data_IF_732674164115
#
_entry.id   IF_732674164115
#
_cell.length_a   1.000
_cell.length_b   1.000
_cell.length_c   1.000
_cell.angle_alpha   90.00
_cell.angle_beta   90.00
_cell.angle_gamma   90.00
#
_symmetry.space_group_name_H-M   'P 1'
#
loop_
_entity.id
_entity.type
_entity.pdbx_description
1 polymer ?
#
# COMPACT_ATOMS: atom_id res chain seq x y z
N UNK A 1 -22.69 -10.54 -6.35
CA UNK A 1 -21.48 -9.66 -6.38
C UNK A 1 -22.53 -8.20 -6.40
N UNK A 2 -22.44 -7.18 -5.48
CA UNK A 2 -23.07 -6.05 -5.71
C UNK A 2 -22.81 -5.37 -7.29
N UNK A 3 -23.59 -4.24 -7.60
CA UNK A 3 -23.11 -3.76 -8.82
C UNK A 3 -22.55 -2.50 -8.87
N UNK A 4 -21.72 -2.24 -9.32
CA UNK A 4 -20.65 -0.71 -9.40
C UNK A 4 -21.70 0.21 -8.90
N UNK A 5 -23.23 0.49 -9.19
CA UNK A 5 -23.56 1.62 -9.17
C UNK A 5 -23.96 1.55 -7.66
N UNK A 6 -24.45 0.16 -6.89
CA UNK A 6 -24.94 0.09 -5.37
C UNK A 6 -23.92 0.45 -5.10
N UNK A 7 -22.34 0.09 -5.02
CA UNK A 7 -21.39 0.15 -4.56
C UNK A 7 -21.06 2.01 -4.64
N UNK A 8 -21.13 2.85 -5.62
CA UNK A 8 -21.20 4.01 -5.41
C UNK A 8 -22.21 4.64 -4.29
N UNK A 9 -23.38 4.25 -4.65
CA UNK A 9 -24.72 4.70 -3.63
C UNK A 9 -24.47 4.40 -2.29
N UNK A 10 -23.68 3.15 -1.84
CA UNK A 10 -23.37 2.65 -0.17
C UNK A 10 -22.12 3.88 0.28
N UNK A 11 -21.38 4.38 -0.81
CA UNK A 11 -19.99 5.33 -0.55
C UNK A 11 -20.91 6.39 -0.30
N UNK A 12 -21.82 7.11 -0.98
CA UNK A 12 -22.54 8.33 -0.57
C UNK A 12 -23.64 8.09 0.58
N UNK A 13 -24.18 7.12 0.84
CA UNK A 13 -24.84 6.82 2.28
C UNK A 13 -23.98 6.79 3.71
N UNK A 14 -22.71 5.92 3.29
CA UNK A 14 -22.03 6.14 4.98
C UNK A 14 -21.01 7.20 4.44
N UNK A 15 -21.00 8.00 3.28
CA UNK A 15 -20.36 9.33 3.80
C UNK A 15 -21.20 10.70 4.05
N UNK A 16 -22.58 10.20 3.75
CA UNK A 16 -23.43 11.30 3.90
C UNK A 16 -23.87 11.68 5.34
N UNK A 17 -24.97 12.13 5.67
CA UNK A 17 -25.91 12.84 6.81
C UNK A 17 -26.07 11.87 7.55
N UNK A 18 -26.47 10.78 7.01
CA UNK A 18 -27.52 9.58 7.56
C UNK A 18 -26.28 8.76 8.49
N UNK A 19 -24.67 8.61 8.00
CA UNK A 19 -24.05 7.57 8.52
C UNK A 19 -23.78 7.75 10.01
N UNK A 20 -24.12 9.10 10.37
CA UNK A 20 -23.56 9.39 12.36
C UNK A 20 -24.59 8.72 13.11
N UNK A 21 -26.02 8.39 12.48
CA UNK A 21 -27.31 7.48 13.40
C UNK A 21 -26.50 6.38 12.90
N UNK A 22 -26.81 5.26 11.75
CA UNK A 22 -26.23 4.19 11.88
C UNK A 22 -25.02 3.98 12.69
N UNK A 23 -23.90 4.44 12.66
CA UNK A 23 -22.80 4.36 13.65
C UNK A 23 -22.96 4.14 15.33
N UNK A 24 -24.32 5.18 15.78
CA UNK A 24 -24.76 5.71 17.02
C UNK A 24 -25.38 4.36 17.40
N UNK A 25 -26.66 3.57 16.54
CA UNK A 25 -26.79 2.63 16.90
C UNK A 25 -26.38 1.11 16.91
N UNK A 26 -24.95 1.58 16.01
CA UNK A 26 -23.99 0.04 16.10
C UNK A 26 -23.46 0.47 17.50
N UNK A 27 -23.28 1.15 18.37
CA UNK A 27 -22.41 1.75 19.51
C UNK A 27 -23.53 1.00 20.51
N UNK A 28 -24.52 1.71 20.10
CA UNK A 28 -25.34 1.10 21.18
C UNK A 28 -26.04 -0.01 21.21
N UNK A 29 -26.18 -0.74 20.28
CA UNK A 29 -26.47 -2.22 20.36
C UNK A 29 -24.88 -3.27 20.64
N UNK A 30 -24.11 -2.81 19.82
CA UNK A 30 -22.71 -3.22 20.54
C UNK A 30 -22.10 -3.15 22.20
N UNK A 31 -22.89 -2.31 23.03
CA UNK A 31 -22.50 -2.63 24.14
C UNK A 31 -23.11 -3.28 25.21
N UNK A 32 -24.45 -3.49 24.57
CA UNK A 32 -25.31 -4.80 24.90
C UNK A 32 -24.70 -6.42 24.47
N UNK A 33 -23.92 -6.41 24.45
CA UNK A 33 -23.37 -7.94 23.58
C UNK A 33 -22.15 -8.15 24.41
N UNK A 34 -21.00 -7.52 25.14
CA UNK A 34 -20.07 -7.58 25.42
C UNK A 34 -19.69 -7.74 26.94
N UNK A 35 -18.65 -8.27 27.45
CA UNK A 35 -18.25 -8.32 28.89
C UNK A 35 -17.52 -7.00 28.98
N UNK A 36 -17.68 -6.44 30.29
CA UNK A 36 -17.47 -5.52 30.63
C UNK A 36 -16.23 -4.47 30.67
N UNK A 37 -16.30 -3.77 30.00
CA UNK A 37 -14.61 -2.88 29.57
C UNK A 37 -14.21 -2.43 31.27
N UNK A 38 -12.84 -2.04 31.14
CA UNK A 38 -12.20 -1.97 32.57
C UNK A 38 -12.89 -0.62 33.50
N UNK A 39 -13.91 0.05 32.75
CA UNK A 39 -14.80 1.50 33.68
C UNK A 39 -15.96 0.87 33.52
N UNK A 40 -16.94 -0.29 33.47
CA UNK A 40 -18.17 -0.28 33.46
C UNK A 40 -18.96 -0.55 35.16
N UNK A 41 -19.56 0.49 35.20
CA UNK A 41 -21.00 0.05 36.22
C UNK A 41 -21.55 -1.08 35.57
N UNK A 42 -22.06 -1.46 36.81
CA UNK A 42 -22.77 -3.05 37.34
C UNK A 42 -24.29 -2.59 36.32
N UNK A 43 -24.91 -1.60 35.54
CA UNK A 43 -25.79 -1.00 35.77
C UNK A 43 -26.11 -0.78 34.52
N UNK A 44 -26.30 -1.69 33.51
CA UNK A 44 -25.65 -1.38 32.03
C UNK A 44 -27.83 -0.67 31.39
N UNK A 45 -28.42 -0.70 31.98
CA UNK A 45 -29.44 -0.76 31.29
C UNK A 45 -30.21 0.88 30.83
N UNK A 46 -29.25 1.67 31.36
CA UNK A 46 -29.71 3.46 31.05
C UNK A 46 -28.32 4.03 30.69
N UNK A 47 -27.39 4.10 30.39
CA UNK A 47 -26.45 4.32 29.74
C UNK A 47 -26.60 5.60 28.57
N UNK A 48 -27.33 6.93 28.61
CA UNK A 48 -27.86 7.63 27.81
C UNK A 48 -26.10 7.97 26.76
N UNK A 49 -26.07 7.73 25.55
CA UNK A 49 -25.07 7.95 24.72
C UNK A 49 -25.26 9.39 24.28
N UNK A 50 -24.56 10.66 24.92
CA UNK A 50 -25.08 12.13 24.39
C UNK A 50 -23.55 12.69 23.68
N UNK A 51 -24.08 13.99 22.80
CA UNK A 51 -22.69 14.39 22.41
C UNK A 51 -22.13 13.90 20.99
N UNK A 52 -22.64 13.12 20.56
CA UNK A 52 -22.25 11.93 19.71
C UNK A 52 -22.01 13.19 18.37
N UNK A 53 -20.63 12.90 17.88
CA UNK A 53 -19.60 13.38 16.75
C UNK A 53 -19.09 11.78 15.74
N UNK A 54 -19.69 11.92 14.73
CA UNK A 54 -18.89 11.50 13.87
C UNK A 54 -18.06 11.93 12.45
N UNK A 55 -16.96 11.86 12.16
CA UNK A 55 -16.28 12.62 11.22
C UNK A 55 -15.70 11.28 10.37
N UNK A 56 -15.88 11.38 8.82
CA UNK A 56 -15.15 10.63 7.82
C UNK A 56 -13.95 10.66 7.62
N UNK A 57 -12.84 10.08 8.21
CA UNK A 57 -11.33 9.95 8.12
C UNK A 57 -11.02 9.31 6.62
N UNK A 58 -11.76 8.19 6.31
CA UNK A 58 -11.16 7.34 4.92
C UNK A 58 -12.15 6.39 4.42
N UNK A 59 -11.89 6.46 2.97
CA UNK A 59 -12.79 5.68 2.32
C UNK A 59 -12.24 4.62 1.20
N UNK A 60 -12.08 3.60 1.59
CA UNK A 60 -11.49 2.40 1.06
C UNK A 60 -12.49 1.54 0.07
N UNK A 61 -12.44 1.65 -1.19
CA UNK A 61 -13.21 1.05 -2.42
C UNK A 61 -12.37 -0.41 -2.98
N UNK A 62 -13.40 -1.67 -2.76
CA UNK A 62 -12.85 -2.43 -3.36
C UNK A 62 -13.75 -2.82 -4.38
N UNK A 63 -13.38 -3.26 -5.52
CA UNK A 63 -14.67 -3.61 -6.91
C UNK A 63 -14.86 -4.79 -6.78
N UNK A 64 -15.92 -5.02 -6.31
CA UNK A 64 -16.14 -6.75 -5.94
C UNK A 64 -16.60 -6.85 -4.73
N UNK A 65 -15.41 -6.15 -3.51
CA UNK A 65 -15.14 -6.96 -2.25
C UNK A 65 -15.93 -6.16 -1.36
N UNK A 66 -16.56 -4.87 -1.58
CA UNK A 66 -17.21 -3.72 -0.79
C UNK A 66 -16.13 -2.71 -0.35
N UNK A 67 -16.97 -1.91 0.64
CA UNK A 67 -16.57 -0.71 0.35
C UNK A 67 -16.39 -0.96 2.43
N UNK A 68 -15.46 0.18 2.49
CA UNK A 68 -15.46 0.44 4.17
C UNK A 68 -14.85 1.67 4.24
N UNK A 69 -15.77 2.53 5.40
CA UNK A 69 -15.60 4.36 5.69
C UNK A 69 -15.00 3.93 7.05
N UNK A 70 -13.97 4.46 7.51
CA UNK A 70 -13.38 4.62 8.88
C UNK A 70 -13.87 6.38 9.60
N UNK A 71 -14.15 6.09 10.10
CA UNK A 71 -14.78 7.47 11.01
C UNK A 71 -14.18 7.69 12.25
N UNK A 72 -13.34 8.95 12.49
CA UNK A 72 -12.99 9.60 14.33
C UNK A 72 -14.63 10.18 14.39
N UNK A 73 -14.60 9.02 15.79
CA UNK A 73 -15.85 8.94 16.64
C UNK A 73 -15.58 9.82 17.86
N UNK A 74 -16.29 10.86 18.74
CA UNK A 74 -16.82 11.36 19.94
C UNK A 74 -18.23 10.87 20.39
N UNK A 75 -18.07 10.75 21.70
CA UNK A 75 -19.36 11.04 22.01
C UNK A 75 -19.22 10.77 24.02
N UNK A 76 -20.56 10.97 24.56
CA UNK A 76 -20.44 10.43 26.20
C UNK A 76 -21.28 9.46 26.58
N UNK A 77 -20.75 8.64 27.68
CA UNK A 77 -21.50 7.41 28.02
C UNK A 77 -21.49 7.92 29.93
N UNK A 78 -22.55 8.22 30.27
CA UNK A 78 -23.03 9.00 31.63
C UNK A 78 -22.03 10.12 32.06
N UNK A 79 -21.92 11.14 30.81
CA UNK A 79 -20.98 12.36 31.17
C UNK A 79 -19.60 11.93 30.82
N UNK A 80 -18.96 10.47 30.45
CA UNK A 80 -17.84 10.58 30.12
C UNK A 80 -17.38 10.58 28.85
N UNK A 81 -16.24 11.38 28.32
CA UNK A 81 -15.90 11.96 26.91
C UNK A 81 -15.33 10.21 26.58
N UNK A 82 -15.54 9.78 25.58
CA UNK A 82 -15.27 8.57 24.96
C UNK A 82 -14.99 9.40 23.34
N UNK A 83 -13.65 9.04 22.85
CA UNK A 83 -13.29 9.23 21.37
C UNK A 83 -12.58 7.68 20.66
N UNK A 84 -13.07 7.21 19.77
CA UNK A 84 -12.81 6.18 18.86
C UNK A 84 -12.60 6.32 17.52
N UNK A 85 -11.98 5.08 16.89
CA UNK A 85 -12.16 5.00 15.42
C UNK A 85 -13.16 4.00 15.14
N UNK A 86 -13.92 3.80 14.05
CA UNK A 86 -15.27 3.24 13.96
C UNK A 86 -15.18 2.78 12.22
N UNK A 87 -15.20 1.39 11.92
CA UNK A 87 -15.24 1.03 10.56
C UNK A 87 -16.76 0.92 10.26
N UNK A 88 -17.62 1.30 9.52
CA UNK A 88 -18.77 0.68 8.50
C UNK A 88 -17.77 0.27 7.17
N UNK A 89 -18.79 -1.09 6.66
CA UNK A 89 -18.07 -2.11 5.86
C UNK A 89 -19.31 -2.79 5.63
N UNK A 90 -18.99 -2.69 4.42
CA UNK A 90 -20.07 -4.09 3.66
C UNK A 90 -19.30 -5.19 2.88
N UNK A 91 -18.00 -5.21 3.28
CA UNK A 91 -17.26 -6.35 3.45
C UNK A 91 -18.17 -7.41 3.97
N UNK A 92 -18.06 -8.30 3.61
CA UNK A 92 -18.20 -10.04 4.43
C UNK A 92 -16.79 -10.27 5.42
N UNK A 93 -17.33 -10.47 6.50
CA UNK A 93 -16.18 -10.73 7.80
C UNK A 93 -17.44 -11.27 8.38
N UNK A 94 -16.20 -12.62 9.36
CA UNK A 94 -17.24 -13.42 10.42
C UNK A 94 -17.73 -12.42 11.18
N UNK A 95 -19.19 -13.33 11.64
CA UNK A 95 -20.28 -12.91 12.63
C UNK A 95 -19.46 -12.94 13.72
N UNK A 96 -19.12 -11.87 14.71
CA UNK A 96 -18.39 -11.89 15.62
C UNK A 96 -18.09 -11.14 17.25
N UNK A 97 -18.37 -11.22 18.45
CA UNK A 97 -18.43 -10.00 19.28
C UNK A 97 -17.60 -9.18 18.95
N UNK A 98 -18.31 -7.37 18.90
CA UNK A 98 -17.72 -6.69 18.64
C UNK A 98 -17.86 -5.76 16.90
N UNK A 99 -18.54 -6.56 16.50
CA UNK A 99 -19.18 -6.45 15.35
C UNK A 99 -20.86 -6.37 14.97
N UNK A 100 -21.35 -5.37 15.19
CA UNK A 100 -23.01 -4.54 15.00
C UNK A 100 -23.10 -4.63 13.36
N UNK A 101 -23.92 -5.22 13.06
CA UNK A 101 -24.87 -5.93 11.71
C UNK A 101 -26.15 -5.14 11.45
N UNK A 102 -25.87 -3.99 10.52
CA UNK A 102 -27.15 -3.25 10.38
C UNK A 102 -27.94 -3.90 8.72
N UNK A 103 -28.82 -3.75 8.81
CA UNK A 103 -29.57 -4.06 7.16
C UNK A 103 -30.73 -3.15 6.86
N UNK A 104 -31.03 -2.43 5.28
CA UNK A 104 -31.82 -1.68 5.16
C UNK A 104 -32.42 -2.15 4.44
N UNK A 105 -32.66 -4.17 4.07
CA UNK A 105 -33.41 -4.80 3.02
C UNK A 105 -32.65 -4.69 1.44
N UNK A 106 -32.30 -3.82 1.68
CA UNK A 106 -30.99 -3.56 0.39
C UNK A 106 -29.48 -4.09 0.45
N UNK A 107 -29.01 -3.59 1.79
CA UNK A 107 -27.67 -3.33 2.12
C UNK A 107 -27.06 -4.51 3.36
N UNK A 108 -25.91 -4.97 3.58
CA UNK A 108 -25.68 -5.31 4.98
C UNK A 108 -24.63 -4.53 5.24
N UNK A 109 -24.31 -3.68 6.57
CA UNK A 109 -23.67 -2.68 7.13
C UNK A 109 -23.22 -3.34 8.12
N UNK A 110 -21.53 -3.68 8.53
CA UNK A 110 -20.90 -4.33 9.10
C UNK A 110 -20.34 -3.05 10.13
N UNK A 111 -20.35 -3.29 11.23
CA UNK A 111 -19.12 -1.80 12.09
C UNK A 111 -18.76 -2.16 13.08
N UNK A 112 -17.54 -2.07 13.23
CA UNK A 112 -16.31 -2.54 14.37
C UNK A 112 -16.09 -1.38 14.33
N UNK A 113 -15.25 -1.36 16.04
CA UNK A 113 -13.85 -0.59 16.11
C UNK A 113 -13.13 -1.05 15.77
N UNK A 114 -11.83 -0.31 15.65
CA UNK A 114 -10.85 -0.13 14.68
C UNK A 114 -9.77 -1.39 15.24
N UNK A 115 -9.65 -1.31 16.30
CA UNK A 115 -8.96 -2.48 17.15
C UNK A 115 -9.40 -3.55 17.00
N UNK A 116 -10.65 -3.79 17.07
CA UNK A 116 -11.74 -5.15 16.95
C UNK A 116 -12.20 -5.45 15.68
N UNK A 117 -11.46 -5.22 14.60
CA UNK A 117 -11.04 -5.67 13.28
C UNK A 117 -11.52 -7.33 13.19
N UNK A 118 -12.80 -7.97 12.74
CA UNK A 118 -12.80 -8.98 12.72
C UNK A 118 -11.59 -9.98 11.82
N UNK A 119 -11.16 -9.63 10.67
CA UNK A 119 -10.24 -9.70 9.94
C UNK A 119 -8.76 -9.61 10.32
N UNK A 120 -8.60 -8.78 11.13
CA UNK A 120 -7.05 -8.47 11.77
C UNK A 120 -6.73 -8.79 13.09
N UNK A 121 -7.65 -9.75 13.99
CA UNK A 121 -7.85 -10.14 15.71
C UNK A 121 -6.08 -9.91 16.51
N UNK A 122 -5.69 -9.82 15.97
CA UNK A 122 -4.08 -9.40 16.79
C UNK A 122 -3.69 -7.71 16.82
N UNK A 123 -4.53 -7.38 16.85
CA UNK A 123 -4.35 -5.74 16.28
C UNK A 123 -5.00 -5.14 17.52
N UNK A 124 -6.12 -5.34 18.24
CA UNK A 124 -6.16 -4.60 19.75
C UNK A 124 -4.91 -4.94 20.70
N UNK A 125 -4.23 -6.19 20.85
CA UNK A 125 -2.81 -6.26 21.11
C UNK A 125 -1.57 -5.32 20.75
N UNK A 126 -1.78 -5.82 19.36
CA UNK A 126 -0.65 -4.41 18.71
C UNK A 126 -0.61 -2.69 18.98
N UNK A 127 -1.47 -2.30 19.61
CA UNK A 127 -2.43 -1.41 19.47
C UNK A 127 -1.68 -1.25 21.46
N UNK A 128 -1.35 -2.17 21.93
CA UNK A 128 -1.49 -1.69 23.75
C UNK A 128 0.35 -1.84 23.74
N UNK A 129 0.82 -0.56 23.91
CA UNK A 129 2.47 -0.19 24.13
C UNK A 129 2.56 -1.16 25.32
N UNK A 130 1.99 -1.95 26.41
CA UNK A 130 2.99 -2.74 27.04
C UNK A 130 2.94 -4.16 26.50
N UNK A 131 1.90 -4.55 25.99
CA UNK A 131 1.84 -5.90 25.30
C UNK A 131 2.84 -5.54 23.97
N UNK A 132 3.16 -4.91 23.12
CA UNK A 132 4.11 -4.95 22.45
C UNK A 132 5.21 -4.50 22.93
N UNK A 133 5.81 -4.02 24.43
CA UNK A 133 6.87 -4.03 24.77
C UNK A 133 7.45 -5.12 25.37
N UNK A 134 6.53 -6.12 25.60
CA UNK A 134 6.78 -7.54 26.20
C UNK A 134 7.56 -8.45 24.65
N UNK A 135 6.43 -8.50 23.81
CA UNK A 135 6.78 -8.65 22.32
C UNK A 135 8.10 -8.90 21.67
N UNK A 136 9.00 -7.12 22.05
CA UNK A 136 10.02 -6.59 21.65
C UNK A 136 11.29 -7.37 22.87
N UNK A 137 10.94 -7.03 23.92
CA UNK A 137 11.83 -7.94 24.76
C UNK A 137 11.89 -9.56 24.86
N UNK A 138 11.25 -10.31 24.14
CA UNK A 138 11.11 -11.78 23.70
C UNK A 138 12.01 -12.21 23.20
N UNK A 139 12.56 -11.27 21.93
CA UNK A 139 12.81 -11.06 20.56
C UNK A 139 14.72 -10.30 21.27
N UNK A 140 14.59 -9.92 22.01
CA UNK A 140 16.18 -9.18 22.58
C UNK A 140 15.98 -7.68 22.83
N UNK A 141 14.90 -7.44 21.83
CA UNK A 141 14.51 -5.65 21.76
C UNK A 141 14.05 -4.80 23.21
N UNK A 142 14.53 -4.15 24.18
CA UNK A 142 14.56 -3.33 24.92
C UNK A 142 14.80 -4.48 26.36
N UNK A 143 13.56 -3.73 27.39
CA UNK A 143 13.94 -4.02 28.55
C UNK A 143 12.52 -4.29 29.10
N UNK A 144 11.66 -4.75 28.24
CA UNK A 144 10.00 -4.95 28.69
C UNK A 144 9.19 -3.55 29.09
N UNK A 145 9.67 -2.99 28.83
CA UNK A 145 9.24 -1.14 29.13
C UNK A 145 8.01 -1.22 28.06
N UNK A 146 6.73 0.31 27.97
CA UNK A 146 5.90 0.10 26.91
C UNK A 146 6.57 0.91 26.07
N UNK A 147 6.03 0.12 24.70
CA UNK A 147 6.74 0.63 23.66
C UNK A 147 5.88 1.94 22.99
N UNK A 148 6.55 2.81 22.58
CA UNK A 148 6.02 4.12 21.72
C UNK A 148 5.33 3.75 20.46
N UNK A 149 4.20 3.75 20.56
CA UNK A 149 3.08 3.37 19.32
C UNK A 149 2.90 4.06 18.58
N UNK A 150 3.27 3.71 17.23
CA UNK A 150 2.21 5.49 16.45
C UNK A 150 1.85 4.60 15.14
N UNK A 151 0.49 4.41 14.88
CA UNK A 151 -0.12 3.14 13.28
C UNK A 151 0.32 4.26 12.47
N UNK A 152 0.93 3.65 11.34
CA UNK A 152 0.95 4.23 10.27
C UNK A 152 0.01 4.07 9.41
N UNK A 153 -0.22 3.08 9.21
CA UNK A 153 -1.27 2.73 7.89
C UNK A 153 -2.18 1.64 8.60
N UNK A 154 -3.58 1.82 8.32
CA UNK A 154 -4.78 1.02 8.58
C UNK A 154 -5.78 1.13 7.53
N UNK A 155 -6.18 -0.63 6.68
CA UNK A 155 -6.65 -0.97 5.62
C UNK A 155 -7.63 -1.37 6.44
N UNK A 156 -8.83 -1.57 6.79
CA UNK A 156 -9.85 -2.14 7.33
C UNK A 156 -9.85 -3.59 6.49
N UNK A 157 -9.68 -4.73 7.15
CA UNK A 157 -10.11 -6.30 7.11
C UNK A 157 -8.79 -6.82 6.24
N UNK A 158 -7.49 -5.84 5.80
CA UNK A 158 -6.83 -6.07 5.29
C UNK A 158 -5.01 -6.06 5.95
N UNK A 159 -5.19 -5.20 6.26
CA UNK A 159 -3.53 -4.35 7.05
C UNK A 159 -3.86 -3.50 7.77
N UNK A 160 -2.42 -3.71 9.05
CA UNK A 160 -1.60 -2.60 9.51
C UNK A 160 -1.19 -2.44 9.93
N UNK A 161 -0.30 -1.48 9.83
CA UNK A 161 1.16 -0.93 10.03
C UNK A 161 1.43 -0.42 11.00
N UNK A 162 1.80 -0.89 12.46
CA UNK A 162 2.18 -0.24 13.52
C UNK A 162 4.31 0.25 13.50
N UNK A 163 4.51 1.35 13.54
CA UNK A 163 5.97 1.48 14.28
C UNK A 163 5.36 1.35 15.92
N UNK A 164 6.67 0.66 16.14
CA UNK A 164 7.29 0.46 17.77
C UNK A 164 8.19 0.90 18.16
N UNK A 165 8.73 2.06 18.66
CA UNK A 165 9.61 2.64 19.35
C UNK A 165 9.84 2.11 21.05
N UNK A 166 10.84 1.46 20.94
CA UNK A 166 11.77 0.52 22.37
C UNK A 166 13.08 1.69 22.54
N UNK A 167 13.05 2.31 23.45
CA UNK A 167 14.59 3.11 23.16
C UNK A 167 14.96 3.89 22.18
N UNK A 168 15.92 3.51 21.68
CA UNK A 168 16.23 3.90 20.47
C UNK A 168 16.00 3.06 19.50
N UNK A 169 15.69 1.71 19.80
CA UNK A 169 15.40 0.61 18.80
C UNK A 169 13.80 0.76 18.23
N UNK A 170 13.54 1.08 16.47
CA UNK A 170 12.01 1.34 16.13
C UNK A 170 12.30 -0.05 15.16
N UNK A 171 10.67 -0.44 15.41
CA UNK A 171 10.43 -2.12 14.92
C UNK A 171 9.05 -1.51 14.13
N UNK A 172 8.81 -2.54 13.44
CA UNK A 172 7.35 -2.19 12.95
C UNK A 172 6.52 -3.51 12.96
N UNK A 173 5.56 -3.30 14.02
CA UNK A 173 4.62 -4.25 13.97
C UNK A 173 3.35 -4.33 12.28
N UNK A 174 3.37 -5.50 11.76
CA UNK A 174 2.33 -5.58 10.50
C UNK A 174 1.23 -6.73 11.12
N UNK A 175 0.13 -6.25 11.21
CA UNK A 175 -0.99 -7.38 11.75
C UNK A 175 -1.78 -7.40 10.20
N UNK A 176 -1.99 -8.67 10.01
CA UNK A 176 -2.59 -8.77 8.59
C UNK A 176 -3.64 -10.53 8.90
N UNK A 177 -4.63 -10.55 8.24
CA UNK A 177 -5.33 -12.36 7.98
C UNK A 177 -4.42 -13.23 7.93
N UNK A 178 -4.49 -14.61 8.46
CA UNK A 178 -3.58 -15.10 9.17
C UNK A 178 -2.70 -15.93 8.23
N UNK A 179 -3.48 -16.20 6.73
CA UNK A 179 -2.79 -16.63 5.75
C UNK A 179 -1.60 -15.52 4.69
N UNK A 180 -2.20 -14.24 4.88
CA UNK A 180 -1.32 -13.20 4.39
C UNK A 180 0.34 -12.84 5.33
N UNK A 181 0.08 -13.35 6.88
CA UNK A 181 0.92 -12.99 7.41
C UNK A 181 1.74 -14.07 7.51
N UNK A 182 1.55 -15.79 7.12
CA UNK A 182 2.76 -16.79 6.99
C UNK A 182 3.10 -16.46 5.74
N UNK A 183 2.68 -15.94 4.72
CA UNK A 183 2.68 -15.58 3.19
C UNK A 183 4.07 -14.72 3.21
N UNK A 184 3.86 -13.20 4.12
CA UNK A 184 4.84 -12.70 4.07
C UNK A 184 6.05 -13.31 4.83
N UNK A 185 5.99 -14.00 5.57
CA UNK A 185 7.19 -14.47 7.07
C UNK A 185 7.55 -15.81 5.76
N UNK A 186 7.12 -16.13 5.04
CA UNK A 186 7.67 -17.00 4.10
C UNK A 186 8.74 -16.63 3.34
N UNK A 187 8.03 -15.11 2.48
CA UNK A 187 8.81 -14.25 1.83
C UNK A 187 10.48 -14.01 2.35
N UNK A 188 10.10 -12.88 3.51
CA UNK A 188 11.08 -12.91 4.65
C UNK A 188 12.45 -13.55 4.79
N UNK A 189 12.03 -14.71 4.90
CA UNK A 189 12.59 -16.35 5.21
C UNK A 189 13.78 -16.29 4.04
N UNK A 190 13.04 -16.64 2.89
CA UNK A 190 13.91 -16.14 1.32
C UNK A 190 15.20 -15.12 1.68
N UNK A 191 14.87 -14.05 2.17
CA UNK A 191 15.76 -12.69 2.37
C UNK A 191 16.58 -12.85 3.49
N UNK A 192 16.45 -13.87 4.34
CA UNK A 192 17.03 -13.83 5.85
C UNK A 192 18.90 -13.61 5.68
N UNK A 193 19.29 -13.61 4.36
CA UNK A 193 20.69 -14.05 4.42
C UNK A 193 21.32 -12.54 4.85
N UNK A 194 22.20 -12.09 5.20
CA UNK A 194 23.10 -10.43 4.90
C UNK A 194 22.80 -9.81 3.52
N UNK A 195 23.28 -11.00 2.84
CA UNK A 195 23.59 -10.14 1.44
C UNK A 195 22.16 -9.62 0.81
N UNK A 196 21.25 -10.31 0.57
CA UNK A 196 19.88 -9.68 0.79
C UNK A 196 19.19 -8.57 1.38
N UNK A 197 19.79 -7.79 2.21
CA UNK A 197 19.84 -6.21 2.46
C UNK A 197 18.38 -6.57 2.85
N UNK A 198 17.69 -7.11 3.34
CA UNK A 198 16.05 -7.37 3.90
C UNK A 198 15.73 -6.85 4.94
N UNK A 199 14.54 -6.26 5.66
CA UNK A 199 14.28 -6.14 6.84
C UNK A 199 13.90 -7.79 7.83
N UNK A 200 14.68 -7.74 8.67
CA UNK A 200 14.15 -9.93 9.25
C UNK A 200 13.04 -9.67 10.06
N UNK A 201 12.04 -10.84 10.27
CA UNK A 201 10.92 -10.63 10.43
C UNK A 201 11.69 -11.41 12.29
N UNK A 202 11.69 -10.95 12.98
CA UNK A 202 12.26 -10.70 14.00
C UNK A 202 11.32 -11.57 15.37
N UNK A 203 9.63 -11.83 15.17
CA UNK A 203 8.81 -12.71 15.46
C UNK A 203 7.51 -12.71 14.89
N UNK A 204 6.85 -13.74 15.23
CA UNK A 204 5.36 -13.97 14.85
C UNK A 204 4.47 -14.35 16.50
N UNK A 205 4.42 -12.39 17.75
CA UNK A 205 4.56 -13.13 18.56
C UNK A 205 2.37 -13.68 18.22
N UNK A 206 1.38 -13.45 17.53
CA UNK A 206 0.50 -13.84 17.17
C UNK A 206 0.49 -14.27 15.71
N UNK A 207 -0.61 -15.60 15.55
CA UNK A 207 -1.01 -15.48 14.31
C UNK A 207 -1.05 -15.10 12.50
N UNK A 208 -1.23 -13.86 13.51
CA UNK A 208 -1.93 -12.62 12.75
C UNK A 208 -0.91 -11.03 12.80
N UNK A 209 0.17 -11.09 13.50
CA UNK A 209 1.32 -10.55 13.63
C UNK A 209 2.49 -10.77 13.16
N UNK A 210 2.93 -9.72 12.88
CA UNK A 210 4.99 -9.56 13.06
C UNK A 210 5.11 -8.70 13.24
N UNK A 211 6.27 -8.86 14.13
CA UNK A 211 7.67 -8.33 14.38
C UNK A 211 8.31 -7.82 13.10
N UNK A 212 8.80 -6.85 12.78
CA UNK A 212 9.88 -7.09 11.49
C UNK A 212 11.06 -5.87 12.22
N UNK A 213 12.37 -5.48 11.68
CA UNK A 213 13.39 -5.22 12.30
C UNK A 213 13.33 -3.86 11.14
N UNK A 214 13.90 -2.80 12.07
CA UNK A 214 13.94 -1.43 10.68
C UNK A 214 14.64 -1.57 9.72
N UNK A 215 14.75 -1.12 8.34
CA UNK A 215 15.26 -1.09 7.39
C UNK A 215 16.68 0.19 7.98
N UNK A 216 18.09 -0.22 7.45
CA UNK A 216 18.82 0.77 7.72
C UNK A 216 18.77 1.68 6.57
N UNK A 217 19.19 3.23 6.80
CA UNK A 217 19.52 4.36 5.59
C UNK A 217 18.70 5.22 5.64
N UNK A 218 18.15 5.54 4.50
CA UNK A 218 16.99 6.10 4.01
C UNK A 218 16.40 6.05 2.82
N UNK A 219 15.05 6.48 2.83
CA UNK A 219 14.51 5.76 1.34
C UNK A 219 15.19 6.66 -0.23
N UNK A 220 15.25 6.09 -1.02
CA UNK A 220 15.93 6.98 -2.09
C UNK A 220 15.30 8.28 -2.49
N UNK A 221 14.27 8.66 -2.18
CA UNK A 221 13.37 9.67 -2.20
C UNK A 221 14.09 10.55 -2.06
N UNK A 222 14.79 10.18 -0.90
CA UNK A 222 15.32 11.31 0.21
C UNK A 222 16.94 11.87 -0.56
N UNK A 223 17.54 10.89 -1.05
CA UNK A 223 18.87 10.71 -1.50
C UNK A 223 18.54 11.00 -3.07
N UNK A 224 17.47 11.15 -3.42
CA UNK A 224 16.95 11.87 -4.56
C UNK A 224 16.78 13.70 -4.25
N UNK A 225 16.09 13.52 -3.18
CA UNK A 225 16.10 15.11 -3.02
C UNK A 225 17.10 15.78 -3.27
N UNK A 226 17.89 15.31 -2.70
CA UNK A 226 19.08 15.98 -1.70
C UNK A 226 20.24 15.55 -3.09
N UNK A 227 20.18 15.12 -4.32
CA UNK A 227 21.46 14.69 -5.11
C UNK A 227 21.79 15.57 -5.45
N UNK A 228 21.74 16.93 -5.40
CA UNK A 228 21.89 18.29 -6.11
C UNK A 228 23.37 19.25 -5.12
N UNK A 229 23.26 18.53 -3.73
CA UNK A 229 23.67 18.97 -2.45
C UNK A 229 24.86 18.28 -2.11
N UNK A 230 24.41 17.13 -2.06
CA UNK A 230 24.93 15.34 -1.79
C UNK A 230 24.92 14.43 -3.03
N UNK A 231 25.94 14.28 -3.95
CA UNK A 231 25.63 13.77 -5.01
C UNK A 231 26.36 12.21 -4.96
N UNK A 232 27.30 12.21 -3.85
CA UNK A 232 27.92 11.21 -3.63
C UNK A 232 26.60 9.90 -2.72
N UNK A 233 25.45 10.83 -2.19
CA UNK A 233 24.97 9.99 -1.65
C UNK A 233 23.81 9.23 -2.12
N UNK A 234 23.91 9.90 -3.42
CA UNK A 234 22.75 9.12 -4.20
C UNK A 234 23.64 7.52 -4.95
N UNK A 235 22.52 6.33 -5.26
CA UNK A 235 23.48 4.88 -5.48
C UNK A 235 23.37 5.47 -7.12
N UNK A 236 24.27 4.59 -7.30
CA UNK A 236 24.55 4.77 -9.25
C UNK A 236 22.90 3.72 -9.89
N UNK A 237 22.34 3.84 -10.69
CA UNK A 237 21.33 2.86 -10.73
C UNK A 237 21.78 1.61 -11.03
N UNK A 238 22.92 0.79 -11.60
CA UNK A 238 23.08 -0.46 -11.45
C UNK A 238 23.21 -0.71 -10.20
N UNK A 239 23.58 -0.23 -9.10
CA UNK A 239 23.76 -0.46 -7.61
C UNK A 239 22.17 -1.09 -7.18
N UNK A 240 21.10 -0.21 -8.02
CA UNK A 240 19.86 -0.44 -7.46
C UNK A 240 19.72 -1.62 -8.14
N UNK A 241 19.84 -2.27 -9.89
CA UNK A 241 19.86 -3.57 -10.47
C UNK A 241 20.56 -4.54 -9.56
N UNK A 242 21.70 -4.37 -9.28
CA UNK A 242 22.26 -5.26 -8.51
C UNK A 242 21.52 -6.21 -7.56
N UNK A 243 20.54 -5.14 -6.62
CA UNK A 243 19.93 -5.85 -5.85
C UNK A 243 18.82 -6.59 -6.27
N UNK A 244 18.33 -6.38 -7.37
CA UNK A 244 17.36 -7.27 -8.06
C UNK A 244 17.75 -8.80 -8.79
N UNK A 245 19.03 -8.45 -8.98
CA UNK A 245 20.26 -9.85 -9.07
C UNK A 245 20.38 -10.39 -7.74
N UNK A 246 20.24 -10.09 -7.15
CA UNK A 246 20.68 -10.75 -5.77
C UNK A 246 19.50 -11.64 -5.22
N UNK A 247 18.54 -11.67 -5.67
CA UNK A 247 17.14 -12.17 -5.20
C UNK A 247 17.27 -13.81 -5.57
N UNK A 248 17.00 -14.64 -4.58
CA UNK A 248 17.35 -15.86 -4.56
C UNK A 248 16.22 -16.99 -5.26
N UNK A 249 16.90 -17.94 -6.07
CA UNK A 249 15.99 -18.58 -7.20
C UNK A 249 14.49 -19.28 -6.84
N UNK A 250 14.76 -19.13 -4.88
CA UNK A 250 13.17 -19.71 -4.54
C UNK A 250 12.15 -18.69 -4.47
N UNK A 251 12.49 -17.68 -4.70
CA UNK A 251 11.64 -16.48 -5.05
C UNK A 251 10.43 -17.31 -6.52
N UNK A 252 10.88 -17.52 -7.19
CA UNK A 252 10.28 -18.17 -8.76
C UNK A 252 8.82 -19.17 -8.00
N UNK A 253 9.61 -20.16 -6.60
CA UNK A 253 8.36 -20.99 -6.11
C UNK A 253 6.71 -19.98 -5.89
N UNK A 254 7.24 -18.98 -5.19
CA UNK A 254 5.86 -17.91 -4.60
C UNK A 254 4.72 -18.02 -5.49
N UNK A 255 3.59 -17.64 -5.28
CA UNK A 255 2.69 -17.44 -5.91
C UNK A 255 3.58 -16.21 -6.68
N UNK A 256 2.69 -16.07 -8.24
CA UNK A 256 3.07 -14.87 -9.16
C UNK A 256 1.90 -14.17 -9.00
N UNK A 257 2.11 -12.55 -9.08
CA UNK A 257 1.59 -11.59 -9.13
C UNK A 257 0.95 -10.74 -10.39
N UNK A 258 0.21 -10.61 -11.18
CA UNK A 258 -0.04 -9.77 -12.35
C UNK A 258 0.74 -8.29 -11.60
N UNK A 259 1.45 -7.63 -12.81
CA UNK A 259 2.43 -6.13 -12.80
C UNK A 259 1.13 -5.55 -12.95
N UNK A 260 1.69 -3.92 -12.58
CA UNK A 260 0.85 -2.95 -13.03
C UNK A 260 0.46 -2.77 -14.40
N UNK A 261 0.95 -3.30 -15.41
CA UNK A 261 0.71 -3.48 -16.72
C UNK A 261 0.58 -4.36 -17.24
N UNK A 262 -0.12 -5.66 -16.64
CA UNK A 262 -0.79 -6.59 -16.58
C UNK A 262 -2.49 -6.55 -16.20
N UNK A 263 -2.24 -5.52 -15.34
CA UNK A 263 -3.65 -4.44 -14.77
C UNK A 263 -4.07 -3.42 -15.98
N UNK A 264 -3.43 -2.94 -16.65
CA UNK A 264 -3.40 -1.45 -17.46
C UNK A 264 -5.10 -1.63 -17.67
N UNK A 265 -5.74 -2.43 -17.90
CA UNK A 265 -7.43 -2.29 -18.02
C UNK A 265 -8.30 -1.86 -16.85
N UNK A 266 -7.76 -2.17 -15.67
CA UNK A 266 -8.22 -1.83 -13.94
C UNK A 266 -7.68 -0.66 -14.01
N UNK A 267 -6.08 -0.27 -14.24
CA UNK A 267 -5.65 0.94 -14.23
C UNK A 267 -5.96 1.85 -14.59
N UNK A 268 -6.33 1.81 -16.25
CA UNK A 268 -7.07 3.03 -16.79
C UNK A 268 -8.74 3.17 -17.01
N UNK A 269 -9.29 2.08 -16.14
CA UNK A 269 -10.57 2.22 -15.84
C UNK A 269 -10.50 2.98 -14.21
N UNK A 270 -9.97 2.95 -13.59
CA UNK A 270 -9.71 3.66 -12.54
C UNK A 270 -9.17 5.56 -12.97
N UNK A 271 -8.30 5.38 -13.97
CA UNK A 271 -7.88 6.75 -14.52
C UNK A 271 -9.13 7.92 -15.18
N UNK A 272 -9.61 6.60 -15.79
CA UNK A 272 -11.64 7.20 -16.42
C UNK A 272 -12.06 7.97 -15.25
N UNK A 273 -12.30 7.14 -14.36
CA UNK A 273 -13.18 7.52 -13.23
C UNK A 273 -12.50 8.71 -12.54
N UNK A 274 -11.29 9.00 -12.69
CA UNK A 274 -10.83 10.29 -12.28
C UNK A 274 -10.79 11.40 -13.25
N UNK A 275 -10.61 10.90 -14.06
CA UNK A 275 -10.26 12.40 -15.22
C UNK A 275 -11.50 11.77 -16.73
N UNK A 276 -12.99 12.09 -16.31
CA UNK A 276 -14.11 11.33 -17.47
C UNK A 276 -13.51 12.31 -18.71
N UNK A 277 -13.46 13.27 -18.78
CA UNK A 277 -13.26 14.11 -19.89
C UNK A 277 -11.98 14.13 -21.06
N UNK A 278 -10.84 13.12 -19.93
CA UNK A 278 -10.03 12.43 -20.78
C UNK A 278 -9.97 10.94 -21.23
N UNK A 279 -11.04 10.63 -21.42
CA UNK A 279 -11.33 8.92 -21.29
C UNK A 279 -10.47 8.58 -22.62
N UNK A 280 -10.39 9.50 -23.94
CA UNK A 280 -10.37 8.93 -25.18
C UNK A 280 -8.73 9.32 -25.23
N UNK A 281 -7.80 9.42 -24.17
CA UNK A 281 -6.67 9.57 -24.36
C UNK A 281 -6.33 8.55 -23.14
N UNK A 282 -6.30 8.47 -22.45
CA UNK A 282 -6.37 7.14 -21.55
C UNK A 282 -6.76 5.57 -22.43
N UNK A 283 -7.72 5.83 -23.09
CA UNK A 283 -8.02 4.53 -23.98
C UNK A 283 -6.28 4.46 -25.09
N UNK A 284 -6.52 5.85 -25.73
CA UNK A 284 -5.00 5.40 -26.39
C UNK A 284 -4.25 4.83 -26.19
N UNK A 285 -3.66 5.42 -24.82
CA UNK A 285 -2.44 4.85 -24.07
C UNK A 285 -2.69 3.10 -23.76
N UNK A 286 -3.84 2.88 -22.93
CA UNK A 286 -4.25 1.57 -22.41
C UNK A 286 -3.91 0.90 -23.90
N UNK A 287 -4.17 1.01 -25.08
CA UNK A 287 -4.75 0.23 -26.12
C UNK A 287 -3.44 0.36 -26.47
N UNK A 288 -2.55 1.56 -26.86
CA UNK A 288 -1.52 1.36 -27.36
C UNK A 288 -0.14 0.81 -26.59
N UNK A 289 -0.45 0.26 -25.55
CA UNK A 289 0.53 0.18 -24.65
C UNK A 289 0.54 -1.57 -25.16
N UNK A 290 -0.65 -1.90 -24.53
CA UNK A 290 -0.68 -3.35 -25.20
C UNK A 290 -0.05 -3.78 -26.11
N UNK A 291 -0.50 -3.02 -27.41
CA UNK A 291 -0.55 -3.63 -28.92
C UNK A 291 1.31 -3.58 -29.04
N UNK A 292 1.56 -2.45 -28.51
CA UNK A 292 3.10 -2.34 -28.33
C UNK A 292 4.02 -3.28 -27.90
N UNK A 293 3.65 -3.62 -26.50
CA UNK A 293 4.32 -4.50 -26.05
C UNK A 293 3.76 -6.33 -26.32
N UNK A 294 3.05 -5.98 -27.07
CA UNK A 294 2.46 -8.05 -27.93
C UNK A 294 3.33 -8.50 -29.03
N UNK A 295 4.06 -6.69 -29.57
CA UNK A 295 5.10 -7.26 -31.17
C UNK A 295 6.44 -7.12 -30.03
N UNK A 296 6.73 -7.01 -28.89
CA UNK A 296 8.17 -6.57 -28.51
C UNK A 296 9.01 -8.02 -27.98
N UNK A 297 10.07 -8.09 -27.39
CA UNK A 297 10.56 -9.24 -26.89
C UNK A 297 10.27 -8.91 -25.48
N UNK A 298 10.10 -10.59 -24.99
CA UNK A 298 9.78 -10.33 -22.93
C UNK A 298 10.70 -11.04 -22.34
N UNK A 299 11.54 -10.34 -21.22
CA UNK A 299 12.50 -11.05 -20.79
C UNK A 299 12.02 -12.45 -20.35
N UNK A 300 12.50 -13.27 -19.78
CA UNK A 300 12.73 -14.53 -19.34
C UNK A 300 11.75 -13.95 -17.58
N UNK A 301 10.79 -15.10 -17.23
CA UNK A 301 10.39 -14.81 -15.95
C UNK A 301 11.23 -15.09 -14.65
N UNK A 302 11.75 -14.49 -13.84
CA UNK A 302 12.78 -14.23 -12.76
C UNK A 302 12.28 -13.84 -11.26
N UNK A 303 13.31 -13.86 -10.72
CA UNK A 303 12.80 -13.47 -9.00
C UNK A 303 12.48 -11.95 -9.06
N UNK A 304 11.68 -10.94 -8.84
CA UNK A 304 11.15 -9.81 -8.60
C UNK A 304 10.23 -9.27 -7.34
N UNK A 305 10.80 -8.18 -7.16
CA UNK A 305 10.23 -7.53 -5.83
C UNK A 305 8.47 -7.38 -6.17
N UNK A 306 8.19 -7.01 -7.36
CA UNK A 306 6.66 -6.61 -7.42
C UNK A 306 6.49 -5.63 -6.95
N UNK A 307 7.05 -4.51 -6.48
CA UNK A 307 6.31 -3.43 -5.85
C UNK A 307 7.72 -2.15 -5.47
N UNK A 308 8.63 -2.32 -6.71
CA UNK A 308 10.43 -1.77 -6.63
C UNK A 308 10.37 -0.30 -7.26
N UNK A 309 10.02 0.73 -6.04
CA UNK A 309 9.57 2.03 -6.12
C UNK A 309 10.63 3.11 -5.30
N UNK A 310 10.94 3.87 -5.01
CA UNK A 310 12.36 4.84 -4.41
C UNK A 310 11.79 4.95 -3.14
N UNK A 311 10.46 4.82 -2.51
CA UNK A 311 9.80 4.87 -1.01
C UNK A 311 10.30 3.41 -0.38
N UNK A 312 10.42 2.09 -1.13
CA UNK A 312 10.37 0.86 -0.95
C UNK A 312 12.27 0.70 -0.92
N UNK A 313 13.04 1.69 -1.41
CA UNK A 313 14.29 1.00 -1.94
C UNK A 313 14.73 1.88 -0.68
N UNK A 314 16.27 1.75 0.30
CA UNK A 314 16.71 2.06 1.21
C UNK A 314 18.14 2.59 0.52
N UNK A 315 18.78 3.59 1.15
CA UNK A 315 20.29 3.72 0.63
C UNK A 315 20.87 4.81 1.96
N UNK A 316 22.55 4.10 1.68
CA UNK A 316 23.15 4.74 2.68
C UNK A 316 24.76 4.57 1.82
N UNK A 317 25.16 5.67 2.09
CA UNK A 317 26.48 6.46 1.41
C UNK A 317 26.96 5.51 -0.27
N UNK A 318 25.83 6.54 -0.95
CA UNK A 318 25.28 5.98 -2.25
C UNK A 318 24.96 4.65 -2.38
N UNK A 319 24.72 3.60 -1.92
CA UNK A 319 24.34 2.36 -2.22
C UNK A 319 23.49 2.23 -1.32
N UNK A 320 22.56 0.93 -2.09
CA UNK A 320 21.23 0.40 -1.36
C UNK A 320 21.29 -0.30 -0.23
N UNK A 321 21.17 0.08 0.71
CA UNK A 321 21.24 -0.17 2.44
C UNK A 321 20.26 -1.59 2.66
N UNK A 322 18.78 -1.43 2.28
CA UNK A 322 17.65 -2.26 2.33
C UNK A 322 16.98 -1.87 1.02
N UNK A 323 16.11 -3.20 1.08
CA UNK A 323 15.10 -3.35 0.34
C UNK A 323 13.57 -3.39 1.40
N UNK A 324 12.41 -2.48 1.54
CA UNK A 324 11.43 -3.08 2.31
C UNK A 324 9.60 -3.72 1.13
N UNK A 325 9.03 -4.17 1.99
CA UNK A 325 7.33 -4.07 1.37
C UNK A 325 7.72 -5.74 0.43
N UNK A 326 8.11 -6.49 0.93
CA UNK A 326 8.56 -7.82 0.53
C UNK A 326 6.53 -8.29 0.27
N UNK A 327 5.82 -7.62 0.56
CA UNK A 327 4.25 -7.98 -0.23
C UNK A 327 4.25 -9.05 -1.68
N UNK A 328 4.81 -8.22 -2.43
CA UNK A 328 4.52 -8.07 -3.72
C UNK A 328 5.66 -9.49 -4.03
N UNK A 329 7.02 -10.16 -3.61
CA UNK A 329 7.67 -10.56 -4.14
C UNK A 329 7.48 -11.99 -4.28
N UNK A 330 7.77 -12.94 -6.06
CA UNK A 330 7.71 -12.91 -6.37
C UNK A 330 8.12 -13.29 -7.68
N UNK A 331 7.92 -15.04 -8.37
CA UNK A 331 8.02 -14.62 -10.23
C UNK A 331 7.44 -13.46 -11.17
N UNK A 332 7.99 -12.72 -11.76
CA UNK A 332 7.62 -11.75 -12.62
C UNK A 332 9.01 -11.34 -13.77
N UNK A 333 8.78 -10.40 -14.46
CA UNK A 333 9.58 -9.73 -15.26
C UNK A 333 10.17 -8.86 -14.68
N UNK A 334 11.74 -8.99 -15.50
CA UNK A 334 12.46 -8.11 -14.45
C UNK A 334 12.50 -6.38 -15.11
N UNK A 335 11.81 -5.99 -16.55
CA UNK A 335 11.22 -4.85 -16.93
C UNK A 335 10.03 -4.06 -16.03
N UNK A 336 9.49 -5.48 -15.43
CA UNK A 336 8.25 -4.52 -14.47
C UNK A 336 8.98 -3.95 -13.09
N UNK A 337 9.51 -4.08 -12.43
CA UNK A 337 10.43 -3.43 -11.18
C UNK A 337 11.41 -2.30 -11.77
N UNK A 338 12.00 -2.34 -12.99
CA UNK A 338 12.50 -1.37 -13.63
C UNK A 338 11.28 -0.33 -14.31
N UNK A 339 9.95 -0.61 -14.66
CA UNK A 339 9.31 0.41 -14.91
C UNK A 339 8.54 0.96 -13.86
N UNK A 340 8.70 -0.02 -12.71
CA UNK A 340 8.19 0.60 -11.21
C UNK A 340 8.42 1.34 -10.78
N UNK A 341 9.70 1.34 -10.88
CA UNK A 341 11.23 2.29 -10.18
C UNK A 341 10.71 3.75 -11.40
N UNK A 342 11.03 3.61 -12.59
CA UNK A 342 10.89 4.39 -13.15
C UNK A 342 9.53 5.30 -13.42
N UNK A 343 8.82 4.98 -13.83
CA UNK A 343 7.11 5.69 -13.38
C UNK A 343 7.09 6.31 -12.36
N UNK A 344 7.88 5.79 -10.87
CA UNK A 344 7.49 6.88 -9.41
C UNK A 344 8.51 8.00 -9.70
N UNK A 345 9.52 7.63 -10.31
CA UNK A 345 10.53 8.80 -10.48
C UNK A 345 10.05 9.87 -11.35
N UNK A 346 9.57 9.26 -12.57
CA UNK A 346 8.88 10.81 -13.50
C UNK A 346 8.13 11.60 -12.45
N UNK A 347 7.14 11.08 -11.86
CA UNK A 347 6.18 11.72 -11.46
C UNK A 347 7.11 12.33 -9.98
N UNK A 348 7.89 12.23 -9.21
CA UNK A 348 8.44 13.42 -8.12
C UNK A 348 8.40 14.55 -8.40
N UNK A 349 9.10 15.46 -9.91
CA UNK A 349 9.27 16.50 -9.75
C UNK A 349 7.78 17.10 -9.54
N UNK A 350 6.33 16.37 -10.54
CA UNK A 350 5.04 16.73 -10.56
C UNK A 350 4.47 17.11 -9.24
N UNK A 351 5.08 15.81 -8.10
CA UNK A 351 4.59 15.53 -6.88
C UNK A 351 4.75 16.80 -5.98
N UNK A 352 6.01 17.22 -5.97
CA UNK A 352 6.92 18.42 -4.98
C UNK A 352 8.08 18.93 -5.61
N UNK A 353 7.71 19.73 -6.76
CA UNK A 353 8.91 20.33 -7.86
C UNK A 353 10.09 21.16 -6.98
N UNK A 354 9.28 21.56 -5.61
CA UNK A 354 10.86 21.98 -5.14
C UNK A 354 11.25 21.35 -4.18
N UNK A 355 11.29 19.90 -3.90
CA UNK A 355 11.65 18.94 -3.32
C UNK A 355 12.65 18.40 -4.21
N UNK A 356 12.29 17.87 -5.88
CA UNK A 356 12.82 17.38 -6.62
C UNK A 356 12.90 17.87 -7.81
N UNK A 357 13.82 19.15 -7.78
CA UNK A 357 13.80 20.07 -8.73
C UNK A 357 14.34 19.42 -10.80
N UNK A 358 15.08 18.54 -10.12
CA UNK A 358 15.80 17.46 -11.18
C UNK A 358 15.44 16.44 -11.90
N UNK A 359 14.30 15.98 -11.40
CA UNK A 359 13.53 14.26 -10.76
C UNK A 359 13.08 14.50 -12.91
N UNK A 360 13.10 15.35 -13.97
CA UNK A 360 12.84 14.63 -14.79
C UNK A 360 14.07 14.76 -15.47
N UNK A 361 15.51 15.34 -15.61
CA UNK A 361 16.78 14.83 -15.67
C UNK A 361 17.03 13.66 -15.33
N UNK A 362 16.62 13.52 -13.88
CA UNK A 362 17.75 12.16 -14.00
C UNK A 362 16.60 10.90 -14.09
N UNK A 363 15.66 10.88 -14.57
CA UNK A 363 14.55 9.83 -14.87
C UNK A 363 15.19 9.50 -16.10
N UNK A 364 15.84 10.08 -17.08
CA UNK A 364 15.89 10.12 -18.54
C UNK A 364 17.16 9.40 -17.88
N UNK A 365 18.68 9.95 -17.12
CA UNK A 365 19.81 9.63 -16.98
C UNK A 365 19.49 7.80 -16.63
N UNK A 366 18.51 7.37 -15.47
CA UNK A 366 18.68 6.51 -14.93
C UNK A 366 17.64 5.48 -16.26
N UNK A 367 16.93 5.70 -17.25
CA UNK A 367 16.25 5.31 -18.07
C UNK A 367 17.79 4.60 -18.86
N UNK A 368 18.56 5.33 -19.25
CA UNK A 368 19.49 5.22 -20.08
C UNK A 368 20.27 3.93 -19.76
N UNK A 369 20.61 4.16 -18.56
CA UNK A 369 21.33 2.97 -17.93
C UNK A 369 20.60 1.45 -17.68
N UNK A 370 19.40 1.82 -16.77
CA UNK A 370 18.34 0.18 -17.00
C UNK A 370 17.52 -0.14 -18.70
N UNK A 371 17.72 0.68 -19.71
CA UNK A 371 17.22 0.16 -21.11
C UNK A 371 18.32 -1.02 -21.57
N UNK A 372 19.60 -0.62 -20.83
CA UNK A 372 20.61 -1.38 -21.54
C UNK A 372 20.70 -2.74 -21.08
N UNK A 373 19.53 -3.80 -20.68
CA UNK A 373 19.56 -4.75 -19.98
C UNK A 373 18.14 -5.68 -20.48
N UNK A 374 17.57 -4.19 -21.28
CA UNK A 374 16.10 -5.42 -21.87
C UNK A 374 15.76 -4.19 -23.03
N UNK A 375 14.82 -4.54 -23.39
CA UNK A 375 14.11 -3.76 -24.99
C UNK A 375 13.87 -2.52 -24.30
N UNK A 376 14.14 -1.32 -24.72
CA UNK A 376 14.46 0.17 -24.46
C UNK A 376 12.45 0.53 -25.03
N UNK A 377 12.13 -0.03 -25.71
CA UNK A 377 10.55 0.71 -26.21
C UNK A 377 9.65 -0.57 -25.02
N UNK A 378 9.87 -1.67 -25.08
CA UNK A 378 9.20 -1.96 -24.14
C UNK A 378 9.06 -1.38 -22.86
N UNK A 379 10.40 -1.13 -21.88
CA UNK A 379 10.59 -0.55 -21.03
C UNK A 379 10.15 0.89 -20.67
N UNK A 380 10.02 1.57 -21.87
CA UNK A 380 9.35 2.79 -22.30
C UNK A 380 7.59 2.71 -21.69
N UNK A 381 7.15 1.94 -22.53
CA UNK A 381 5.75 1.34 -22.72
C UNK A 381 5.36 0.55 -21.07
N UNK A 382 5.82 -0.25 -20.74
CA UNK A 382 5.79 -0.18 -19.30
C UNK A 382 5.40 0.85 -18.27
N UNK A 383 6.60 1.66 -18.37
CA UNK A 383 7.02 2.92 -17.88
C UNK A 383 5.47 3.59 -17.90
N UNK A 384 5.24 3.97 -18.83
CA UNK A 384 3.45 4.78 -19.58
C UNK A 384 2.12 4.36 -19.00
N UNK A 385 2.36 2.54 -18.52
CA UNK A 385 1.38 1.91 -18.14
C UNK A 385 1.60 2.63 -16.63
N UNK A 386 2.67 1.72 -16.16
CA UNK A 386 2.99 2.60 -14.45
C UNK A 386 2.75 3.84 -13.81
N UNK A 387 2.70 4.84 -14.59
CA UNK A 387 2.56 6.31 -14.45
C UNK A 387 1.09 6.47 -14.89
N UNK A 388 0.37 5.29 -15.76
CA UNK A 388 -0.99 5.37 -16.09
C UNK A 388 -2.02 5.03 -14.35
N UNK A 389 -1.28 4.21 -14.06
CA UNK A 389 -1.88 3.57 -12.67
C UNK A 389 -1.90 4.53 -11.64
N UNK A 390 -0.81 5.62 -11.66
CA UNK A 390 -0.97 6.76 -10.74
C UNK A 390 -1.96 7.40 -10.95
N UNK A 391 -2.50 7.65 -12.11
CA UNK A 391 -3.67 8.81 -12.00
C UNK A 391 -4.74 9.02 -11.51
N UNK A 392 -5.09 7.74 -10.98
CA UNK A 392 -6.35 7.90 -9.93
C UNK A 392 -5.72 8.12 -8.43
N UNK A 393 -6.51 8.40 -7.74
CA UNK A 393 -6.35 8.99 -6.15
C UNK A 393 -5.42 10.26 -5.86
N UNK A 394 -5.50 11.10 -6.76
CA UNK A 394 -4.69 12.45 -6.65
C UNK A 394 -5.73 13.61 -7.33
N UNK A 395 -5.21 14.60 -6.74
CA UNK A 395 -6.25 15.57 -7.38
C UNK A 395 -6.46 15.83 -8.42
N UNK A 396 -7.44 16.36 -8.92
CA UNK A 396 -7.72 16.80 -10.91
C UNK A 396 -6.42 16.86 -11.15
N UNK A 397 -5.67 18.06 -10.79
CA UNK A 397 -4.77 18.45 -11.42
C UNK A 397 -3.39 17.83 -11.14
N UNK A 398 -3.14 17.21 -10.42
CA UNK A 398 -2.38 16.39 -10.20
C UNK A 398 -2.60 14.71 -11.43
N UNK A 399 -3.79 14.47 -11.60
CA UNK A 399 -4.04 13.44 -12.33
C UNK A 399 -3.79 13.90 -13.78
N UNK A 400 -3.85 15.01 -14.10
CA UNK A 400 -4.01 15.83 -15.52
C UNK A 400 -2.37 15.57 -16.12
N UNK A 401 -1.63 15.90 -14.44
CA UNK A 401 -0.29 16.19 -15.23
C UNK A 401 0.19 14.47 -15.17
N UNK A 402 -0.22 13.75 -14.47
CA UNK A 402 0.70 12.62 -14.85
C UNK A 402 0.01 11.66 -16.31
N UNK A 403 -1.39 12.44 -16.13
CA UNK A 403 -1.56 11.53 -17.65
C UNK A 403 -0.53 12.26 -18.86
N UNK A 404 -0.34 13.58 -18.62
CA UNK A 404 0.49 13.62 -20.12
C UNK A 404 1.83 13.05 -19.76
N UNK A 405 1.95 12.81 -18.37
CA UNK A 405 3.60 12.16 -18.34
C UNK A 405 3.57 10.58 -19.01
N UNK A 406 2.56 9.92 -18.25
CA UNK A 406 2.59 9.11 -18.95
C UNK A 406 2.29 8.92 -20.62
N UNK A 407 1.13 10.12 -21.72
CA UNK A 407 1.52 10.10 -23.37
C UNK A 407 2.72 10.50 -23.07
N UNK A 408 4.15 11.11 -22.57
CA UNK A 408 5.18 11.82 -23.11
C UNK A 408 5.99 9.90 -22.77
N UNK A 409 6.23 8.89 -21.86
CA UNK A 409 6.74 7.62 -22.02
C UNK A 409 5.90 6.85 -22.80
N UNK A 410 4.79 6.73 -23.17
CA UNK A 410 4.83 6.11 -24.31
C UNK A 410 4.96 6.82 -25.77
N UNK A 411 4.82 8.04 -26.02
CA UNK A 411 5.43 8.31 -26.81
C UNK A 411 6.83 8.70 -27.48
N UNK A 412 8.02 8.06 -26.48
CA UNK A 412 9.44 7.63 -26.45
C UNK A 412 9.13 6.33 -26.73
N UNK A 413 8.25 5.58 -26.10
CA UNK A 413 8.19 4.28 -26.29
C UNK A 413 8.02 4.28 -28.17
N UNK A 414 6.84 4.77 -28.36
CA UNK A 414 6.85 4.65 -29.69
C UNK A 414 7.75 4.98 -30.52
N UNK A 415 8.76 6.28 -30.65
CA UNK A 415 9.66 6.50 -31.22
C UNK A 415 11.08 5.58 -31.24
N UNK A 416 11.33 5.20 -29.86
CA UNK A 416 12.15 3.57 -30.08
C UNK A 416 11.92 2.48 -30.26
N UNK A 417 10.45 2.10 -30.71
CA UNK A 417 10.22 1.02 -31.59
C UNK A 417 11.06 1.58 -33.16
N UNK A 418 10.21 2.71 -33.33
CA UNK A 418 10.74 3.18 -34.80
C UNK A 418 11.98 3.24 -35.05
N UNK A 419 12.57 3.40 -33.95
CA UNK A 419 14.30 3.78 -34.47
C UNK A 419 14.82 2.47 -34.33
N UNK A 420 14.24 0.81 -33.80
CA UNK A 420 15.26 0.03 -33.94
C UNK A 420 14.89 -0.62 -35.66
N UNK A 421 15.95 -1.27 -35.89
CA UNK A 421 16.06 -1.64 -37.24
C UNK A 421 15.30 -2.95 -37.32
N UNK A 422 14.76 -3.16 -38.47
CA UNK A 422 13.98 -4.33 -38.49
C UNK A 422 14.61 -5.67 -38.27
N UNK A 423 14.68 -6.55 -37.48
CA UNK A 423 15.43 -7.75 -37.17
C UNK A 423 15.25 -8.80 -38.19
N UNK A 424 16.22 -8.52 -39.34
CA UNK A 424 15.88 -10.14 -40.15
C UNK A 424 15.79 -11.22 -39.71
N UNK A 425 14.65 -11.26 -39.93
CA UNK A 425 14.38 -13.03 -39.43
C UNK A 425 14.94 -14.02 -40.72
N UNK A 426 16.19 -14.32 -40.28
CA UNK A 426 16.88 -15.59 -41.23
C UNK A 426 16.08 -16.70 -40.97
#
# INVERSE_FOLDING_TARGET
MPSPALERETIEVLTGSDAGELLRLAVIGSTRSGPPGRHASADASTETVTDWRAEVDSVHHRPGAGVSVGYRVSYAVAGVPVSEYLVASTAQVPDGRGVAVLQDGVRTVRVWRRAQDPLLPGLEQALDPATVGGWLQEVGVGDGAPARLQLLSYRPTRRAVIRAVVGEVTTFLKVLPERRARRLERRHRLLEAPQHRAPQVLARPLPTTLVIASADGRPLAEAIAAARTHPDGLPDPSEVVAWLDRLPAGVLELGARSSWVDRIDFHAAAARGALPDQSARIDAIESGVESLLAERPTGPTVPTHGDFYEANIFTADGRVSAVIDLDSLGPGLREDDLATLLGHLAVLRSLAPTIYPHGDELVIEWFEVLARTCDPAALAARVAGVVLSLVAGTTPDLAAERLATAEEWFGRAQQLAAAAPEMEHG
#
